data_IF_932599629759
#
_entry.id   IF_932599629759
#
_cell.length_a   1.000
_cell.length_b   1.000
_cell.length_c   1.000
_cell.angle_alpha   90.00
_cell.angle_beta   90.00
_cell.angle_gamma   90.00
#
_symmetry.space_group_name_H-M   'P 1'
#
loop_
_entity.id
_entity.type
_entity.pdbx_description
1 polymer ?
#
# COMPACT_ATOMS: atom_id res chain seq x y z
N UNK A 1 -11.27 -2.57 -17.32
CA UNK A 1 -11.84 -1.67 -16.43
C UNK A 1 -10.74 -1.51 -15.26
N UNK A 2 -9.74 -1.98 -15.80
CA UNK A 2 -8.48 -2.25 -14.11
C UNK A 2 -7.56 -1.41 -14.05
N UNK A 3 -7.37 0.09 -15.11
CA UNK A 3 -6.72 1.50 -14.61
C UNK A 3 -7.98 2.07 -13.02
N UNK A 4 -8.89 1.84 -13.52
CA UNK A 4 -9.07 2.40 -11.89
C UNK A 4 -8.71 1.72 -10.37
N UNK A 5 -9.05 0.81 -10.23
CA UNK A 5 -8.31 0.05 -8.99
C UNK A 5 -6.78 0.54 -8.62
N UNK A 6 -6.42 -0.01 -10.03
CA UNK A 6 -4.83 0.56 -9.62
C UNK A 6 -4.22 1.68 -9.15
N UNK A 7 -5.36 3.09 -9.91
CA UNK A 7 -5.24 4.26 -9.75
C UNK A 7 -5.69 4.53 -8.35
N UNK A 8 -6.84 3.66 -7.91
CA UNK A 8 -7.93 4.52 -6.54
C UNK A 8 -6.43 3.70 -5.58
N UNK A 9 -5.76 2.48 -5.88
CA UNK A 9 -4.60 1.69 -4.72
C UNK A 9 -4.14 2.42 -4.65
N UNK A 10 -3.15 3.09 -5.73
CA UNK A 10 -1.82 4.10 -5.67
C UNK A 10 -2.02 5.23 -5.47
N UNK A 11 -3.24 6.07 -5.23
CA UNK A 11 -3.22 7.48 -4.49
C UNK A 11 -3.88 7.18 -3.12
N UNK A 12 -4.66 6.07 -2.53
CA UNK A 12 -4.99 5.97 -0.92
C UNK A 12 -3.66 5.49 -0.21
N UNK A 13 -2.74 4.82 -0.89
CA UNK A 13 -1.35 4.25 -0.84
C UNK A 13 -0.34 5.42 -0.60
N UNK A 14 -0.42 6.31 -1.11
CA UNK A 14 0.32 7.83 -0.87
C UNK A 14 -0.20 8.23 -0.16
N UNK A 15 -1.25 8.28 -0.05
CA UNK A 15 -1.80 9.21 1.34
C UNK A 15 -1.51 7.97 2.43
N UNK A 16 -1.51 7.14 2.67
CA UNK A 16 -0.99 6.22 4.14
C UNK A 16 1.09 6.40 4.33
N UNK A 17 1.29 6.45 2.58
CA UNK A 17 3.11 6.26 2.91
C UNK A 17 3.16 7.48 1.73
N UNK A 18 3.14 8.71 2.57
CA UNK A 18 3.63 10.13 2.21
C UNK A 18 5.30 10.39 1.36
N UNK A 19 5.87 9.34 1.38
CA UNK A 19 7.47 9.28 0.75
C UNK A 19 7.64 7.93 0.19
N UNK A 20 5.98 7.52 -0.37
CA UNK A 20 6.05 6.38 -1.54
C UNK A 20 6.61 7.25 -3.02
N UNK A 21 7.77 6.51 -2.95
CA UNK A 21 8.10 6.74 -4.44
C UNK A 21 8.29 5.42 -5.40
N UNK A 22 8.04 4.49 -5.80
CA UNK A 22 8.10 3.37 -5.94
C UNK A 22 6.49 2.44 -5.17
N UNK A 23 5.59 2.50 -6.63
CA UNK A 23 4.43 1.81 -6.03
C UNK A 23 4.13 1.12 -7.05
N UNK A 24 3.96 -0.39 -6.80
CA UNK A 24 3.45 -1.73 -7.64
C UNK A 24 1.69 -2.28 -6.74
N UNK A 25 1.29 -2.73 -7.84
CA UNK A 25 -0.26 -2.92 -7.28
C UNK A 25 -0.40 -4.14 -8.27
N UNK A 26 -1.03 -5.20 -7.57
CA UNK A 26 -1.40 -6.36 -8.57
C UNK A 26 -2.74 -6.60 -7.68
N UNK A 27 -3.90 -6.15 -9.25
CA UNK A 27 -5.48 -6.80 -8.57
C UNK A 27 -5.67 -7.67 -9.21
N UNK A 28 -4.57 -9.16 -9.63
CA UNK A 28 -5.47 -10.43 -9.36
C UNK A 28 -4.83 -10.96 -8.20
N UNK A 29 -3.63 -10.47 -6.88
CA UNK A 29 -3.53 -11.25 -5.82
C UNK A 29 -4.15 -9.90 -4.95
N UNK A 30 -5.00 -9.07 -5.02
CA UNK A 30 -4.97 -7.80 -4.18
C UNK A 30 -4.00 -7.75 -3.19
N UNK A 31 -2.80 -7.32 -3.53
CA UNK A 31 -1.52 -7.15 -2.71
C UNK A 31 -0.72 -5.77 -3.96
N UNK A 32 -0.38 -5.24 -3.15
CA UNK A 32 0.42 -3.77 -3.66
C UNK A 32 1.60 -4.09 -2.82
N UNK A 33 3.00 -2.99 -3.25
CA UNK A 33 4.35 -2.61 -2.72
C UNK A 33 4.34 -1.26 -2.49
N UNK A 34 4.98 -0.65 -1.69
CA UNK A 34 5.40 0.71 -1.36
C UNK A 34 6.80 0.53 -0.76
N UNK A 35 7.69 1.50 -2.36
CA UNK A 35 8.83 2.07 -1.26
C UNK A 35 9.41 3.27 -0.56
N UNK A 36 9.61 3.10 0.50
CA UNK A 36 9.20 4.31 1.60
C UNK A 36 11.10 4.76 1.70
N UNK A 37 11.08 6.29 2.13
CA UNK A 37 11.91 6.71 2.74
C UNK A 37 12.19 5.89 4.07
N UNK A 38 13.20 6.02 5.05
CA UNK A 38 13.79 5.75 6.27
C UNK A 38 12.79 6.72 6.95
N UNK A 39 12.60 7.98 7.14
CA UNK A 39 12.08 8.71 8.27
C UNK A 39 11.13 7.94 8.18
N UNK A 40 10.04 7.61 7.59
CA UNK A 40 8.90 6.80 7.37
C UNK A 40 8.63 5.23 7.78
N UNK A 41 9.56 4.80 8.00
CA UNK A 41 9.19 3.55 7.88
C UNK A 41 9.21 3.22 9.53
N UNK A 42 8.38 2.26 10.12
CA UNK A 42 7.66 1.85 11.34
C UNK A 42 8.45 0.91 11.93
N UNK A 43 8.90 -0.07 11.02
CA UNK A 43 8.99 -1.53 11.28
C UNK A 43 7.88 -2.39 11.09
N UNK A 44 7.78 -3.65 12.44
CA UNK A 44 6.04 -4.12 12.02
C UNK A 44 4.97 -3.06 12.26
N UNK A 45 3.97 -2.99 11.21
CA UNK A 45 2.56 -2.21 11.80
C UNK A 45 1.78 -3.56 11.99
N UNK A 46 1.35 -3.89 12.68
CA UNK A 46 0.11 -4.61 13.14
C UNK A 46 -1.18 -3.95 12.75
N UNK A 47 -1.71 -2.65 12.74
CA UNK A 47 -3.00 -2.66 12.82
C UNK A 47 -3.06 -1.54 11.33
N UNK A 48 -4.66 -2.18 10.82
CA UNK A 48 -5.16 -1.62 9.20
C UNK A 48 -4.83 0.04 8.83
N UNK A 49 -4.69 0.29 8.31
CA UNK A 49 -4.17 1.56 7.63
C UNK A 49 -6.01 1.80 6.64
N UNK A 50 -6.10 2.89 6.37
CA UNK A 50 -7.21 3.31 5.26
C UNK A 50 -7.33 4.60 5.06
N UNK A 51 -7.45 4.43 3.77
CA UNK A 51 -7.28 5.89 2.74
C UNK A 51 -8.18 5.90 1.64
N UNK A 52 -8.90 6.68 1.32
CA UNK A 52 -10.14 6.48 0.29
C UNK A 52 -10.91 5.46 0.32
N UNK A 53 -11.30 5.14 0.88
CA UNK A 53 -11.96 4.01 1.07
C UNK A 53 -11.28 2.65 0.94
N UNK A 54 -10.19 2.60 0.57
CA UNK A 54 -9.43 1.22 0.56
C UNK A 54 -8.25 1.03 1.92
N UNK A 55 -8.68 -0.14 2.29
CA UNK A 55 -8.05 -0.95 3.42
C UNK A 55 -6.96 -2.09 2.91
N UNK A 56 -5.67 -1.31 3.83
CA UNK A 56 -4.78 -2.16 3.80
C UNK A 56 -4.56 -2.75 5.07
N UNK A 57 -3.20 -3.83 4.50
CA UNK A 57 -2.90 -5.27 5.58
C UNK A 57 -1.47 -5.36 5.65
N UNK A 58 -0.22 -4.92 6.10
CA UNK A 58 0.88 -5.27 6.10
C UNK A 58 0.88 -6.44 6.23
N UNK A 59 1.28 -7.01 5.42
CA UNK A 59 1.59 -9.17 5.31
C UNK A 59 3.55 -9.15 5.09
N UNK A 60 4.29 -8.29 4.71
CA UNK A 60 5.80 -8.50 4.80
C UNK A 60 6.32 -6.83 4.46
N UNK A 61 7.90 -6.45 4.94
CA UNK A 61 7.99 -5.11 5.22
C UNK A 61 9.79 -5.58 4.74
N UNK A 62 10.57 -4.87 4.51
CA UNK A 62 11.77 -5.04 4.34
C UNK A 62 12.14 -3.50 5.36
N UNK A 63 13.48 -4.16 5.98
CA UNK A 63 14.20 -2.80 6.79
C UNK A 63 15.23 -2.53 6.49
N UNK A 64 15.77 -3.00 5.02
CA UNK A 64 17.21 -3.00 4.23
C UNK A 64 16.99 -2.20 3.01
N UNK A 65 17.65 -1.30 3.11
CA UNK A 65 17.10 -0.21 1.76
C UNK A 65 17.08 -1.13 0.68
N UNK A 66 16.32 -0.56 -0.62
CA UNK A 66 15.23 -0.18 0.13
C UNK A 66 14.17 -0.38 1.00
N UNK A 67 13.76 0.75 1.74
CA UNK A 67 12.77 0.39 2.59
C UNK A 67 11.34 -0.16 1.83
N UNK A 68 10.40 -0.49 2.58
CA UNK A 68 9.21 -1.14 1.78
C UNK A 68 8.45 -1.88 2.75
N UNK A 69 7.50 -1.83 2.15
CA UNK A 69 5.84 -2.26 2.73
C UNK A 69 5.59 -3.02 1.60
N UNK A 70 5.12 -4.03 1.92
CA UNK A 70 4.02 -4.95 1.04
C UNK A 70 3.02 -5.15 2.12
N UNK A 71 1.76 -5.27 1.43
CA UNK A 71 0.38 -5.14 1.97
C UNK A 71 -0.76 -6.19 1.34
N UNK A 72 -1.29 -6.19 1.51
CA UNK A 72 -3.03 -6.83 0.98
C UNK A 72 -3.80 -5.70 0.83
N UNK A 73 -4.16 -5.15 0.17
CA UNK A 73 -5.65 -4.37 0.36
C UNK A 73 -7.19 -5.03 -0.26
N UNK A 74 -7.96 -4.39 -0.10
CA UNK A 74 -9.12 -4.33 -0.13
C UNK A 74 -9.83 -3.03 -0.62
N UNK A 75 -10.59 -2.98 -1.62
CA UNK A 75 -10.94 -1.40 -2.20
C UNK A 75 -12.96 -2.20 -1.29
N UNK A 76 -13.10 -1.16 -1.14
CA UNK A 76 -14.93 -0.64 -0.83
C UNK A 76 -15.60 -0.82 -2.07
N UNK A 77 -15.54 -1.30 -3.03
CA UNK A 77 -16.20 -1.74 -3.93
C UNK A 77 -17.60 -1.98 -3.41
N UNK A 78 -18.35 -0.86 -3.65
CA UNK A 78 -20.05 -1.63 -3.09
C UNK A 78 -20.66 -2.56 -3.84
N UNK A 79 -20.65 -3.87 -3.58
CA UNK A 79 -21.49 -4.51 -4.47
C UNK A 79 -23.09 -4.36 -3.88
#
# INVERSE_FOLDING_TARGET
MTNSETEQVTDALRKVFITASDIFVDTDTKECEAKISVDEFRGDITERLFADGVQFKVIDYWDTYPFKYVLQYRTNDQG
#
